data_IF_565771679956
#
_entry.id   IF_565771679956
#
_cell.length_a   1.000
_cell.length_b   1.000
_cell.length_c   1.000
_cell.angle_alpha   90.00
_cell.angle_beta   90.00
_cell.angle_gamma   90.00
#
_symmetry.space_group_name_H-M   'P 1'
#
loop_
_entity.id
_entity.type
_entity.pdbx_description
1 polymer ?
#
# COMPACT_ATOMS: atom_id res chain seq x y z
N UNK A 1 -35.88 7.06 -30.10
CA UNK A 1 -35.29 6.16 -29.45
C UNK A 1 -36.17 6.46 -27.84
N UNK A 2 -36.48 5.20 -27.08
CA UNK A 2 -37.46 5.64 -26.06
C UNK A 2 -36.21 6.31 -24.62
N UNK A 3 -36.80 6.81 -24.09
CA UNK A 3 -36.41 7.59 -22.73
C UNK A 3 -35.28 6.75 -21.66
N UNK A 4 -36.05 5.64 -21.54
CA UNK A 4 -35.47 4.00 -20.31
C UNK A 4 -34.36 4.04 -21.08
N UNK A 5 -34.25 3.85 -22.33
CA UNK A 5 -32.96 3.18 -23.15
C UNK A 5 -31.89 4.23 -22.24
N UNK A 6 -32.33 5.55 -22.71
CA UNK A 6 -31.27 6.69 -22.51
C UNK A 6 -30.29 6.27 -21.13
N UNK A 7 -31.64 6.51 -20.43
CA UNK A 7 -31.25 6.45 -19.18
C UNK A 7 -30.31 4.96 -18.54
N UNK A 8 -30.77 3.83 -18.78
CA UNK A 8 -30.07 2.65 -17.98
C UNK A 8 -28.71 2.59 -18.97
N UNK A 9 -28.40 3.42 -20.59
CA UNK A 9 -26.94 3.14 -20.42
C UNK A 9 -26.40 4.35 -19.72
N UNK A 10 -26.72 5.49 -19.35
CA UNK A 10 -25.85 6.15 -18.54
C UNK A 10 -25.42 5.80 -17.03
N UNK A 11 -26.67 4.82 -16.61
CA UNK A 11 -26.61 3.96 -15.31
C UNK A 11 -25.66 3.11 -15.70
N UNK A 12 -25.45 2.19 -16.47
CA UNK A 12 -24.33 1.54 -16.92
C UNK A 12 -23.26 1.93 -17.02
N UNK A 13 -22.77 3.31 -17.78
CA UNK A 13 -21.30 3.98 -17.97
C UNK A 13 -21.00 4.30 -16.38
N UNK A 14 -21.77 5.05 -15.24
CA UNK A 14 -21.65 5.17 -14.48
C UNK A 14 -21.37 3.98 -13.30
N UNK A 15 -21.87 2.94 -13.54
CA UNK A 15 -21.54 2.16 -12.72
C UNK A 15 -20.23 1.07 -12.76
N UNK A 16 -20.13 1.23 -14.37
CA UNK A 16 -18.37 0.67 -15.08
C UNK A 16 -17.54 1.59 -14.66
N UNK A 17 -17.32 2.81 -14.60
CA UNK A 17 -17.04 3.78 -14.18
C UNK A 17 -16.19 3.98 -13.11
N UNK A 18 -17.16 3.93 -11.64
CA UNK A 18 -16.74 3.18 -10.66
C UNK A 18 -16.27 2.14 -10.41
N UNK A 19 -16.53 1.26 -10.78
CA UNK A 19 -15.81 0.32 -10.98
C UNK A 19 -14.36 0.05 -11.67
N UNK A 20 -13.60 0.97 -12.58
CA UNK A 20 -12.64 1.46 -12.76
C UNK A 20 -11.48 1.83 -11.89
N UNK A 21 -12.43 2.95 -11.49
CA UNK A 21 -11.63 3.50 -10.30
C UNK A 21 -11.50 2.80 -8.91
N UNK A 22 -12.18 2.33 -8.80
CA UNK A 22 -11.70 1.35 -7.37
C UNK A 22 -10.95 0.36 -7.82
N UNK A 23 -10.92 -0.12 -8.82
CA UNK A 23 -9.74 -0.98 -9.18
C UNK A 23 -8.86 -0.16 -9.41
N UNK A 24 -8.37 0.86 -10.56
CA UNK A 24 -7.27 1.69 -10.59
C UNK A 24 -6.58 1.92 -8.82
N UNK A 25 -7.08 2.74 -7.69
CA UNK A 25 -6.84 2.85 -6.68
C UNK A 25 -5.85 1.50 -6.21
N UNK A 26 -6.72 0.47 -6.53
CA UNK A 26 -5.73 -0.81 -5.52
C UNK A 26 -4.88 -1.07 -5.99
N UNK A 27 -4.92 -1.19 -7.63
CA UNK A 27 -3.61 -1.42 -8.14
C UNK A 27 -2.08 -0.69 -8.11
N UNK A 28 -2.71 0.99 -8.09
CA UNK A 28 -1.78 2.05 -7.90
C UNK A 28 -1.34 1.76 -6.41
N UNK A 29 -1.84 1.65 -5.10
CA UNK A 29 -1.08 1.76 -4.32
C UNK A 29 -0.62 0.89 -3.89
N UNK A 30 -0.74 -0.90 -4.26
CA UNK A 30 0.21 -2.19 -4.33
C UNK A 30 1.23 -1.38 -5.08
N UNK A 31 1.20 -0.91 -6.46
CA UNK A 31 2.91 -0.59 -6.76
C UNK A 31 3.18 0.37 -5.95
N UNK A 32 2.90 1.32 -5.32
CA UNK A 32 3.91 2.64 -4.30
C UNK A 32 4.27 1.55 -3.52
N UNK A 33 3.53 0.68 -2.61
CA UNK A 33 4.09 -0.17 -1.55
C UNK A 33 4.83 -1.15 -2.19
N UNK A 34 5.08 -1.64 -3.37
CA UNK A 34 6.12 -2.92 -3.79
C UNK A 34 7.75 -1.71 -4.23
N UNK A 35 7.27 -0.53 -4.60
CA UNK A 35 8.37 0.45 -5.03
C UNK A 35 9.25 0.77 -3.87
N UNK A 36 8.39 1.32 -2.53
CA UNK A 36 8.82 1.40 -1.16
C UNK A 36 9.76 0.07 -0.42
N UNK A 37 9.19 -1.27 -0.84
CA UNK A 37 9.94 -2.29 -0.55
C UNK A 37 11.17 -2.38 -1.37
N UNK A 38 11.36 -2.48 -2.57
CA UNK A 38 12.36 -2.29 -3.31
C UNK A 38 13.90 -1.21 -2.84
N UNK A 39 13.06 0.12 -2.46
CA UNK A 39 14.20 0.99 -1.55
C UNK A 39 14.60 0.57 -0.66
N UNK A 40 13.75 -0.01 0.17
CA UNK A 40 14.02 -0.54 1.50
C UNK A 40 15.27 -1.21 1.82
N UNK A 41 14.83 -2.18 0.94
CA UNK A 41 16.55 -3.75 0.86
C UNK A 41 17.74 -2.78 0.43
N UNK A 42 18.10 -1.90 -0.57
CA UNK A 42 19.16 -1.43 -1.13
C UNK A 42 19.52 -0.49 0.39
N UNK A 43 18.88 0.19 1.33
CA UNK A 43 18.95 1.19 1.93
C UNK A 43 19.66 0.36 3.28
N UNK A 44 18.77 -1.45 3.53
CA UNK A 44 18.48 -1.76 4.44
C UNK A 44 19.90 -2.78 4.58
N UNK A 45 20.40 -3.09 2.97
CA UNK A 45 21.90 -3.50 3.30
C UNK A 45 23.11 -2.45 3.48
N UNK A 46 22.37 -1.15 2.71
CA UNK A 46 23.69 -0.15 3.63
C UNK A 46 23.81 -0.17 4.94
N UNK A 47 22.47 0.23 5.76
CA UNK A 47 22.89 -0.01 7.19
C UNK A 47 23.56 -1.00 7.42
N UNK A 48 23.23 -2.07 7.17
CA UNK A 48 23.82 -3.42 7.34
C UNK A 48 25.57 -3.42 7.00
N UNK A 49 25.96 -2.65 6.16
CA UNK A 49 27.70 -3.01 5.79
C UNK A 49 28.09 -1.95 6.69
N UNK A 50 27.33 -0.29 7.17
CA UNK A 50 27.82 0.54 8.24
C UNK A 50 27.83 0.18 9.73
N UNK A 51 26.86 -1.20 9.62
CA UNK A 51 27.07 -1.56 11.22
C UNK A 51 28.20 -2.61 10.94
N UNK A 52 28.08 -3.49 9.99
CA UNK A 52 29.78 -4.14 10.09
C UNK A 52 31.04 -3.36 10.23
N UNK A 53 31.09 -2.82 9.17
CA UNK A 53 32.22 -1.80 9.44
C UNK A 53 32.83 -1.16 11.01
N UNK A 54 31.28 -0.49 11.60
CA UNK A 54 31.71 -0.34 12.87
C UNK A 54 31.41 -0.91 14.12
N UNK A 55 31.02 -2.35 14.20
CA UNK A 55 31.42 -3.34 15.14
C UNK A 55 32.13 -3.92 14.88
N UNK A 56 32.93 -4.36 13.57
CA UNK A 56 34.29 -5.45 13.62
C UNK A 56 35.46 -4.63 14.56
N UNK A 57 35.47 -3.20 14.72
CA UNK A 57 36.37 -2.53 15.66
C UNK A 57 36.07 -3.20 16.99
N UNK A 58 35.23 -3.79 17.59
CA UNK A 58 34.46 -3.86 19.03
C UNK A 58 34.51 -5.19 19.73
N UNK A 59 34.41 -6.64 18.77
CA UNK A 59 33.75 -7.11 18.59
C UNK A 59 34.20 -8.28 17.76
N UNK A 60 34.96 -9.48 17.68
CA UNK A 60 35.38 -10.49 16.98
C UNK A 60 34.36 -11.59 16.65
N UNK A 61 33.25 -11.03 16.30
CA UNK A 61 31.65 -12.38 15.95
C UNK A 61 31.87 -12.67 14.77
N UNK A 62 31.93 -13.53 15.06
CA UNK A 62 31.93 -14.65 13.42
C UNK A 62 30.59 -14.15 13.00
N UNK A 63 30.20 -13.82 11.39
CA UNK A 63 29.38 -13.09 10.89
C UNK A 63 28.24 -14.42 10.43
N UNK A 64 27.05 -14.46 11.90
CA UNK A 64 26.35 -15.58 12.08
C UNK A 64 24.96 -14.83 11.81
N UNK A 65 24.31 -14.78 10.64
CA UNK A 65 23.55 -14.56 9.78
C UNK A 65 21.81 -14.62 11.11
N UNK A 66 21.27 -13.90 12.16
CA UNK A 66 20.09 -14.59 12.60
C UNK A 66 19.07 -14.56 11.45
N UNK A 67 18.54 -15.64 10.94
CA UNK A 67 17.90 -16.08 10.08
C UNK A 67 16.21 -15.54 11.05
N UNK A 68 16.21 -16.54 12.10
CA UNK A 68 14.84 -16.12 13.13
C UNK A 68 14.66 -14.74 12.91
N UNK A 69 15.48 -13.48 13.16
CA UNK A 69 14.98 -12.72 13.32
C UNK A 69 14.97 -11.33 11.70
N UNK A 70 15.70 -12.05 10.80
CA UNK A 70 15.31 -11.63 9.50
C UNK A 70 13.69 -12.00 8.91
N UNK A 71 13.57 -13.36 8.99
CA UNK A 71 12.14 -13.85 9.19
C UNK A 71 11.09 -12.72 10.06
N UNK A 72 11.00 -12.47 10.99
CA UNK A 72 10.51 -12.00 12.03
C UNK A 72 10.24 -10.63 11.54
N UNK A 73 11.30 -9.84 10.82
CA UNK A 73 11.44 -8.57 10.49
C UNK A 73 10.55 -8.31 9.30
N UNK A 74 10.53 -9.44 8.49
CA UNK A 74 9.85 -9.40 6.99
C UNK A 74 8.29 -9.81 7.83
N UNK A 75 7.78 -10.50 8.49
CA UNK A 75 6.54 -10.99 8.75
C UNK A 75 6.25 -9.77 9.05
N UNK A 76 6.86 -9.13 10.16
CA UNK A 76 6.19 -7.74 10.36
C UNK A 76 6.36 -6.27 9.72
N UNK A 77 6.85 -6.27 8.61
CA UNK A 77 7.17 -5.33 7.70
C UNK A 77 5.74 -5.83 6.75
N UNK A 78 5.53 -7.08 6.25
CA UNK A 78 4.00 -7.61 5.70
C UNK A 78 2.87 -6.67 6.46
N UNK A 79 2.71 -7.18 7.79
CA UNK A 79 1.80 -6.69 8.40
C UNK A 79 1.33 -5.09 8.38
N UNK A 80 2.29 -4.40 8.84
CA UNK A 80 2.39 -3.12 8.73
C UNK A 80 2.36 -2.76 7.79
N UNK A 81 2.76 -2.89 6.40
CA UNK A 81 2.63 -2.51 4.94
C UNK A 81 0.93 -2.66 4.62
N UNK A 82 0.59 -4.05 4.82
CA UNK A 82 -0.85 -4.60 4.50
C UNK A 82 -1.82 -3.93 5.35
N UNK A 83 -1.43 -3.42 7.00
CA UNK A 83 -2.54 -2.93 7.72
C UNK A 83 -2.52 -1.29 7.05
N UNK A 84 -1.64 -0.57 6.94
CA UNK A 84 -1.50 0.87 6.48
C UNK A 84 -2.11 0.82 5.04
N UNK A 85 -2.34 -0.22 4.65
CA UNK A 85 -2.69 0.30 3.22
C UNK A 85 -4.02 -0.27 3.09
N UNK A 86 -4.71 -1.18 4.11
CA UNK A 86 -5.90 -1.23 4.46
C UNK A 86 -6.66 -0.23 4.57
N UNK A 87 -5.97 0.43 5.97
CA UNK A 87 -6.44 1.21 6.57
C UNK A 87 -6.44 2.53 5.70
N UNK A 88 -5.27 2.92 4.74
CA UNK A 88 -5.39 4.30 3.93
C UNK A 88 -6.84 3.84 3.17
N UNK A 89 -6.88 2.79 2.55
CA UNK A 89 -7.76 2.04 1.30
C UNK A 89 -9.15 2.33 1.84
N UNK A 90 -9.39 1.87 3.22
CA UNK A 90 -10.88 2.55 3.98
C UNK A 90 -11.10 3.79 4.51
N UNK A 91 -9.89 4.33 4.72
CA UNK A 91 -10.26 6.28 4.89
C UNK A 91 -10.30 6.94 3.99
N UNK A 92 -10.19 6.53 2.75
CA UNK A 92 -10.41 7.13 1.06
C UNK A 92 -11.95 6.93 1.11
N UNK A 93 -12.25 5.32 1.01
CA UNK A 93 -13.56 5.34 0.97
C UNK A 93 -14.42 5.97 1.76
N UNK A 94 -14.17 6.03 2.96
CA UNK A 94 -15.09 6.77 4.32
C UNK A 94 -15.17 8.27 3.91
N UNK A 95 -13.88 8.95 3.78
CA UNK A 95 -14.49 10.21 3.21
C UNK A 95 -15.28 10.81 2.13
N UNK A 96 -15.06 9.31 1.16
CA UNK A 96 -16.10 9.93 -0.26
C UNK A 96 -17.69 10.25 -0.11
N UNK A 97 -17.85 8.78 1.46
CA UNK A 97 -19.37 8.99 1.85
C UNK A 97 -19.62 10.18 1.84
N UNK A 98 -18.81 10.70 3.22
CA UNK A 98 -19.60 11.83 3.99
C UNK A 98 -19.39 13.12 3.31
N UNK A 99 -18.58 13.37 2.16
CA UNK A 99 -18.58 14.44 1.36
C UNK A 99 -19.82 14.12 0.23
N UNK A 100 -19.80 13.21 -0.65
CA UNK A 100 -21.09 12.54 -1.27
C UNK A 100 -22.35 12.96 -0.17
N UNK A 101 -22.39 12.89 0.88
CA UNK A 101 -24.11 12.91 1.35
C UNK A 101 -23.99 14.51 1.31
N UNK A 102 -22.57 15.11 1.81
CA UNK A 102 -22.51 16.38 2.37
C UNK A 102 -23.34 17.51 0.44
N UNK A 103 -22.48 17.03 -0.21
CA UNK A 103 -23.25 17.56 -1.46
C UNK A 103 -24.14 17.49 -2.12
N UNK A 104 -25.08 16.64 -1.69
CA UNK A 104 -26.17 16.13 -2.09
C UNK A 104 -27.46 17.18 -0.90
N UNK A 105 -26.74 17.65 0.10
CA UNK A 105 -27.44 18.50 0.77
C UNK A 105 -27.35 20.03 0.79
N UNK A 106 -26.23 20.33 -0.11
CA UNK A 106 -26.21 21.73 -0.63
C UNK A 106 -27.33 22.20 -2.09
#
# INVERSE_FOLDING_TARGET
MPKELQENLIELGEETFRYFINLMIHYESIFYGLKALIYGIPLSIGVMLLMFYSLQHSFSYKFELPWLNLVAVVIGIFIIIGSAMLYASSKVKKANIIDALKQENI
#
